data_IF_596109422567
#
_entry.id   IF_596109422567
#
_cell.length_a   1.000
_cell.length_b   1.000
_cell.length_c   1.000
_cell.angle_alpha   90.00
_cell.angle_beta   90.00
_cell.angle_gamma   90.00
#
_symmetry.space_group_name_H-M   'P 1'
#
loop_
_entity.id
_entity.type
_entity.pdbx_description
1 polymer ?
#
# COMPACT_ATOMS: atom_id res chain seq x y z
N UNK A 1 -7.36 11.99 13.51
CA UNK A 1 -6.61 12.86 14.71
C UNK A 1 -5.95 12.38 15.46
N UNK A 2 -6.28 10.88 16.50
CA UNK A 2 -5.55 10.02 17.21
C UNK A 2 -3.98 9.50 16.44
N UNK A 3 -4.06 9.04 15.33
CA UNK A 3 -2.44 8.62 14.84
C UNK A 3 -1.62 9.69 14.49
N UNK A 4 -2.34 10.96 14.36
CA UNK A 4 -1.17 12.06 13.69
C UNK A 4 -0.87 12.29 14.78
N UNK A 5 -1.51 12.46 16.02
CA UNK A 5 -1.12 13.01 17.51
C UNK A 5 0.08 12.29 17.89
N UNK A 6 -0.28 10.69 17.96
CA UNK A 6 0.67 9.65 18.18
C UNK A 6 2.10 9.68 17.06
N UNK A 7 2.02 9.79 15.70
CA UNK A 7 2.97 9.91 14.75
C UNK A 7 3.72 10.90 15.17
N UNK A 8 3.43 11.94 14.77
CA UNK A 8 4.22 13.60 15.13
C UNK A 8 4.48 13.39 16.52
N UNK A 9 5.07 12.83 17.32
CA UNK A 9 5.67 12.64 18.51
C UNK A 9 6.92 11.99 17.96
N UNK A 10 6.99 10.87 16.85
CA UNK A 10 8.24 10.30 16.25
C UNK A 10 8.44 11.28 14.94
N UNK A 11 8.42 12.28 14.49
CA UNK A 11 8.64 13.04 13.93
C UNK A 11 7.89 12.82 12.47
N UNK A 12 7.16 12.04 12.70
CA UNK A 12 6.29 11.70 11.22
C UNK A 12 5.18 12.81 11.06
N UNK A 13 5.35 13.31 9.93
CA UNK A 13 4.38 14.75 9.57
C UNK A 13 3.45 14.37 8.07
N UNK A 14 3.85 13.39 8.17
CA UNK A 14 2.48 12.63 6.61
C UNK A 14 2.81 11.66 6.38
N UNK A 15 1.92 10.81 6.24
CA UNK A 15 1.32 9.45 5.61
C UNK A 15 0.69 9.34 4.45
N UNK A 16 1.44 7.78 3.68
CA UNK A 16 0.35 7.72 2.77
C UNK A 16 -0.54 6.39 3.53
N UNK A 17 -1.60 6.27 3.39
CA UNK A 17 -3.01 5.29 4.11
C UNK A 17 -3.80 4.69 2.76
N UNK A 18 -4.16 3.52 3.08
CA UNK A 18 -4.90 2.64 2.42
C UNK A 18 -5.92 2.13 3.53
N UNK A 19 -7.45 3.40 2.42
CA UNK A 19 -8.41 2.62 4.17
C UNK A 19 -9.30 1.54 3.72
N UNK A 20 -9.24 0.46 3.26
CA UNK A 20 -9.51 -0.53 2.57
C UNK A 20 -10.42 -1.44 3.58
N UNK A 21 -10.35 -1.27 4.59
CA UNK A 21 -10.88 -1.83 6.05
C UNK A 21 -12.06 -0.97 6.30
N UNK A 22 -12.20 0.49 6.34
CA UNK A 22 -13.32 1.19 6.46
C UNK A 22 -14.31 1.27 4.84
N UNK A 23 -13.55 0.80 3.70
CA UNK A 23 -14.14 0.42 2.44
C UNK A 23 -14.86 -1.07 2.77
N UNK A 24 -14.16 -1.81 3.13
CA UNK A 24 -14.99 -2.69 3.08
C UNK A 24 -16.31 -2.86 4.05
N UNK A 25 -16.87 -2.30 4.60
CA UNK A 25 -17.92 -1.95 5.63
C UNK A 25 -18.73 -0.92 5.23
N UNK A 26 -18.25 0.56 4.67
CA UNK A 26 -19.07 1.50 4.22
C UNK A 26 -18.96 1.52 2.67
N UNK A 27 -17.93 1.45 1.76
CA UNK A 27 -17.85 1.42 0.40
C UNK A 27 -17.18 2.71 0.15
N UNK A 28 -17.64 3.41 -0.72
CA UNK A 28 -17.10 4.85 -1.27
C UNK A 28 -17.97 6.07 0.06
N UNK A 29 -18.64 5.71 0.87
CA UNK A 29 -18.61 6.62 1.93
C UNK A 29 -17.21 6.30 3.15
N UNK A 30 -16.83 5.25 2.87
CA UNK A 30 -15.56 5.00 4.44
C UNK A 30 -14.70 5.62 3.48
N UNK A 31 -14.28 5.73 2.25
CA UNK A 31 -13.14 6.16 1.60
C UNK A 31 -13.14 7.75 1.94
N UNK A 32 -14.35 8.50 1.49
CA UNK A 32 -14.81 9.74 1.41
C UNK A 32 -14.71 10.28 3.49
N UNK A 33 -15.28 9.43 4.19
CA UNK A 33 -15.12 9.97 5.71
C UNK A 33 -13.62 9.94 5.78
N UNK A 34 -12.58 9.06 5.89
CA UNK A 34 -11.24 8.98 6.27
C UNK A 34 -10.59 10.21 5.59
N UNK A 35 -10.73 10.75 4.11
CA UNK A 35 -10.56 12.27 3.50
C UNK A 35 -10.96 13.67 4.40
N UNK A 36 -12.46 13.22 5.00
CA UNK A 36 -13.03 14.57 5.59
C UNK A 36 -12.80 14.10 7.37
N UNK A 37 -12.24 13.24 7.70
CA UNK A 37 -11.64 13.26 9.13
C UNK A 37 -10.07 13.53 8.77
N UNK A 38 -9.14 13.52 7.76
CA UNK A 38 -8.15 14.13 7.35
C UNK A 38 -8.09 15.25 7.33
N UNK A 39 -8.82 16.15 6.47
CA UNK A 39 -8.78 17.56 6.31
C UNK A 39 -9.33 18.29 8.12
N UNK A 40 -9.54 17.52 9.02
CA UNK A 40 -9.39 18.06 10.04
C UNK A 40 -8.48 18.28 10.94
N UNK A 41 -7.13 18.20 10.22
CA UNK A 41 -6.11 18.02 11.21
C UNK A 41 -4.81 18.30 10.26
N UNK A 42 -3.81 19.34 10.90
CA UNK A 42 -2.74 19.52 9.96
C UNK A 42 -1.91 18.84 9.59
N UNK A 43 -2.04 17.39 10.13
CA UNK A 43 -1.27 16.24 9.42
C UNK A 43 -1.59 16.14 7.53
N UNK A 44 -0.76 15.76 6.85
CA UNK A 44 -0.70 15.28 5.78
C UNK A 44 -1.08 14.08 5.59
N UNK A 45 -2.00 13.64 4.75
CA UNK A 45 -2.32 12.44 4.37
C UNK A 45 -2.56 12.18 2.77
N UNK A 46 -1.95 11.64 2.47
CA UNK A 46 -2.23 10.76 1.21
C UNK A 46 -2.95 9.43 1.16
N UNK A 47 -4.11 9.33 0.74
CA UNK A 47 -5.07 7.95 0.71
C UNK A 47 -4.84 7.36 -0.67
N UNK A 48 -4.82 6.21 -1.11
CA UNK A 48 -5.26 5.35 -1.52
C UNK A 48 -6.61 4.82 -2.16
N UNK A 49 -7.08 4.82 -3.23
CA UNK A 49 -8.41 4.35 -3.37
C UNK A 49 -8.20 2.70 -3.40
N UNK A 50 -8.85 2.10 -2.22
CA UNK A 50 -8.55 0.51 -2.31
C UNK A 50 -9.29 -0.03 -3.36
N UNK A 51 -8.28 -1.05 -3.95
CA UNK A 51 -8.21 -1.74 -5.41
C UNK A 51 -9.44 -3.11 -5.30
N UNK A 52 -9.27 -3.45 -4.22
CA UNK A 52 -9.68 -4.59 -3.21
C UNK A 52 -10.91 -4.49 -2.63
N UNK A 53 -12.13 -4.41 -2.67
CA UNK A 53 -13.34 -4.27 -1.55
C UNK A 53 -14.36 -5.42 -2.29
N UNK A 54 -15.10 -6.50 -1.67
CA UNK A 54 -13.93 -7.00 -1.12
C UNK A 54 -12.40 -7.73 -1.69
N UNK A 55 -11.30 -8.05 -0.52
CA UNK A 55 -10.42 -8.98 -0.79
C UNK A 55 -10.18 -9.78 -1.83
N UNK A 56 -11.24 -10.41 -1.47
CA UNK A 56 -11.79 -11.95 -2.08
C UNK A 56 -12.96 -11.96 -2.74
N UNK A 57 -13.54 -12.77 -3.43
CA UNK A 57 -14.94 -13.21 -3.59
C UNK A 57 -15.69 -14.25 -2.43
N UNK A 58 -15.22 -14.66 -1.80
CA UNK A 58 -15.39 -15.63 -0.44
C UNK A 58 -15.57 -14.79 0.70
N UNK A 59 -15.28 -13.44 1.02
CA UNK A 59 -15.39 -12.91 2.13
C UNK A 59 -16.70 -12.27 2.22
N UNK A 60 -17.27 -12.10 3.04
CA UNK A 60 -18.90 -11.04 3.37
C UNK A 60 -18.12 -10.04 3.58
N UNK A 61 -18.67 -9.03 2.57
CA UNK A 61 -18.50 -7.82 3.30
C UNK A 61 -19.62 -6.87 3.17
N UNK A 62 -19.65 -5.58 3.77
CA UNK A 62 -20.45 -4.47 3.86
C UNK A 62 -20.93 -4.01 2.53
N UNK A 63 -20.07 -3.82 1.77
CA UNK A 63 -19.71 -3.12 0.63
C UNK A 63 -18.56 -3.64 -0.30
N UNK A 64 -18.88 -3.14 -1.64
CA UNK A 64 -18.07 -3.93 -3.04
C UNK A 64 -17.92 -2.56 -4.03
N UNK A 65 -16.36 -2.08 -3.92
CA UNK A 65 -15.83 -0.94 -4.85
C UNK A 65 -15.57 -1.73 -6.40
N UNK A 66 -16.67 -1.98 -7.29
CA UNK A 66 -16.15 -2.08 -9.04
C UNK A 66 -15.49 -0.62 -9.26
N UNK A 67 -15.48 -1.18 -10.60
CA UNK A 67 -14.34 0.14 -11.69
C UNK A 67 -14.64 0.99 -11.57
N UNK A 68 -16.47 1.95 -11.82
CA UNK A 68 -16.91 2.75 -12.05
C UNK A 68 -16.61 3.68 -10.56
N UNK A 69 -16.68 2.75 -9.09
CA UNK A 69 -16.29 3.24 -8.32
C UNK A 69 -15.14 4.22 -7.91
N UNK A 70 -14.56 3.08 -8.27
CA UNK A 70 -12.84 3.10 -8.26
C UNK A 70 -12.11 4.62 -9.20
N UNK A 71 -12.72 4.29 -9.96
CA UNK A 71 -12.52 5.66 -11.00
C UNK A 71 -13.28 6.98 -10.53
N UNK A 72 -14.53 7.14 -10.10
CA UNK A 72 -14.86 8.14 -9.21
C UNK A 72 -14.48 8.62 -8.10
N UNK A 73 -13.78 7.50 -7.62
CA UNK A 73 -12.65 8.29 -5.79
C UNK A 73 -11.39 8.24 -6.40
N UNK A 74 -10.72 7.91 -7.60
CA UNK A 74 -9.13 8.57 -8.11
C UNK A 74 -9.05 10.01 -8.45
N UNK A 75 -10.87 10.74 -8.28
CA UNK A 75 -10.74 12.06 -8.75
C UNK A 75 -10.99 12.73 -7.73
N UNK A 76 -10.70 12.14 -6.58
CA UNK A 76 -11.45 13.33 -5.07
C UNK A 76 -9.85 13.77 -5.12
N UNK A 77 -9.95 15.03 -4.14
CA UNK A 77 -8.87 15.96 -3.69
C UNK A 77 -8.45 15.09 -2.28
N UNK A 78 -6.96 14.43 -2.26
CA UNK A 78 -6.28 13.88 -1.26
C UNK A 78 -6.02 12.42 -1.60
N UNK A 79 -6.35 12.22 -2.61
CA UNK A 79 -6.47 10.74 -3.12
C UNK A 79 -5.09 10.99 -3.87
N UNK A 80 -4.09 9.66 -3.48
CA UNK A 80 -2.27 9.92 -4.44
C UNK A 80 -2.20 8.51 -5.14
N UNK A 81 -2.96 7.43 -5.09
CA UNK A 81 -2.57 6.50 -5.84
C UNK A 81 -3.93 5.36 -5.86
N UNK A 82 -3.66 4.12 -6.71
CA UNK A 82 -4.67 2.67 -6.19
C UNK A 82 -3.59 2.17 -5.46
N UNK A 83 -4.72 1.89 -4.62
CA UNK A 83 -4.12 1.22 -3.43
C UNK A 83 -4.00 -0.04 -3.84
N UNK A 84 -3.09 -1.02 -2.73
CA UNK A 84 -3.04 -2.35 -2.87
C UNK A 84 -3.68 -3.28 -3.68
N UNK A 85 -2.77 -3.80 -5.23
CA UNK A 85 -3.63 -4.69 -6.01
C UNK A 85 -3.64 -6.10 -4.98
N UNK A 86 -4.22 -6.26 -4.41
CA UNK A 86 -4.27 -7.62 -3.95
C UNK A 86 -4.73 -8.93 -4.95
N UNK A 87 -5.52 -8.46 -6.09
CA UNK A 87 -6.11 -9.87 -6.51
C UNK A 87 -5.29 -9.96 -7.82
N UNK A 88 -3.94 -10.77 -7.44
CA UNK A 88 -3.24 -10.99 -8.16
C UNK A 88 -3.39 -12.24 -9.50
N UNK A 89 -4.16 -13.31 -9.15
CA UNK A 89 -4.85 -13.89 -9.96
C UNK A 89 -5.42 -12.69 -11.25
N UNK A 90 -6.67 -12.01 -10.73
CA UNK A 90 -6.99 -11.12 -11.66
C UNK A 90 -5.86 -10.47 -12.73
N UNK A 91 -5.03 -10.01 -12.00
CA UNK A 91 -4.02 -9.37 -13.03
C UNK A 91 -3.14 -10.66 -13.91
N UNK A 92 -3.31 -11.58 -13.59
CA UNK A 92 -2.28 -12.19 -14.13
C UNK A 92 -3.50 -13.05 -15.62
N UNK A 93 -4.41 -12.93 -15.33
CA UNK A 93 -5.74 -13.35 -16.33
C UNK A 93 -6.70 -12.05 -16.94
N UNK A 94 -5.93 -11.27 -16.77
CA UNK A 94 -6.58 -9.72 -17.54
C UNK A 94 -7.87 -9.82 -17.16
N UNK A 95 -8.34 -10.01 -16.09
CA UNK A 95 -9.99 -9.93 -15.59
C UNK A 95 -10.01 -8.47 -15.98
N UNK A 96 -11.15 -8.70 -16.49
CA UNK A 96 -11.76 -7.06 -17.31
C UNK A 96 -11.92 -6.03 -16.10
N UNK A 97 -12.27 -6.28 -14.65
CA UNK A 97 -12.81 -5.42 -14.05
C UNK A 97 -11.46 -4.93 -13.20
N UNK A 98 -10.62 -5.62 -12.78
CA UNK A 98 -9.14 -5.25 -12.29
C UNK A 98 -8.50 -4.74 -13.47
N UNK A 99 -8.29 -4.82 -14.73
CA UNK A 99 -8.27 -4.42 -15.60
C UNK A 99 -8.48 -2.81 -15.77
N UNK A 100 -9.91 -2.63 -15.69
CA UNK A 100 -10.32 -1.59 -15.78
C UNK A 100 -9.87 -0.65 -14.70
N UNK A 101 -9.68 -0.99 -12.92
CA UNK A 101 -9.54 -0.15 -12.27
C UNK A 101 -7.91 -0.13 -12.40
N UNK A 102 -7.40 -0.88 -12.93
CA UNK A 102 -5.46 -0.35 -13.02
C UNK A 102 -5.09 0.86 -14.21
N UNK A 103 -6.47 0.72 -15.31
CA UNK A 103 -6.18 1.94 -16.49
C UNK A 103 -6.67 3.61 -15.73
N UNK A 104 -7.68 2.67 -15.25
CA UNK A 104 -8.47 4.32 -14.20
C UNK A 104 -7.49 5.17 -13.85
N UNK A 105 -6.31 4.41 -12.63
CA UNK A 105 -5.46 4.94 -12.13
C UNK A 105 -4.37 5.37 -12.99
N UNK A 106 -4.17 4.75 -14.48
CA UNK A 106 -2.83 4.79 -15.15
C UNK A 106 -3.37 6.29 -16.21
N UNK A 107 -4.36 6.29 -16.46
CA UNK A 107 -4.83 7.31 -16.85
C UNK A 107 -4.82 8.50 -16.44
N UNK A 108 -4.95 8.71 -14.94
CA UNK A 108 -4.87 9.80 -14.10
C UNK A 108 -2.97 9.78 -13.76
N UNK A 109 -2.43 9.13 -14.52
CA UNK A 109 -0.38 9.34 -13.91
C UNK A 109 -0.52 8.65 -12.29
N UNK A 110 -1.43 8.21 -11.91
CA UNK A 110 -1.18 7.61 -10.35
C UNK A 110 -1.11 6.35 -10.52
N UNK A 111 0.39 6.18 -9.43
CA UNK A 111 1.11 4.64 -8.96
C UNK A 111 0.03 4.15 -8.50
N UNK A 112 0.05 2.87 -8.82
CA UNK A 112 -0.62 1.64 -8.09
C UNK A 112 0.31 0.86 -7.17
N UNK A 113 -0.16 0.82 -5.46
CA UNK A 113 0.70 -0.11 -4.76
C UNK A 113 0.05 -1.37 -5.26
N UNK A 114 1.11 -2.85 -4.93
CA UNK A 114 1.20 -3.83 -4.71
C UNK A 114 1.23 -4.75 -3.87
N UNK A 115 0.36 -6.47 -3.38
CA UNK A 115 0.48 -6.80 -2.82
C UNK A 115 0.16 -8.03 -2.73
N UNK A 116 1.67 -9.02 -3.40
CA UNK A 116 1.86 -9.84 -4.22
C UNK A 116 2.65 -11.17 -3.40
N UNK A 117 2.30 -11.18 -2.51
CA UNK A 117 3.08 -12.35 -1.47
C UNK A 117 3.57 -13.48 -2.31
N UNK A 118 4.86 -14.18 -2.46
CA UNK A 118 5.59 -15.67 -2.86
C UNK A 118 5.27 -15.36 -4.81
N UNK A 119 5.16 -14.20 -5.37
CA UNK A 119 4.90 -14.11 -6.37
C UNK A 119 6.69 -13.80 -7.23
N UNK A 120 7.01 -14.61 -8.23
CA UNK A 120 8.13 -14.79 -8.81
C UNK A 120 8.14 -14.83 -9.88
N UNK A 121 9.35 -14.84 -11.02
CA UNK A 121 9.20 -15.57 -11.88
C UNK A 121 8.97 -14.90 -13.23
N UNK A 122 7.94 -15.87 -14.08
CA UNK A 122 7.20 -14.98 -14.91
C UNK A 122 5.68 -14.15 -14.40
N UNK A 123 5.30 -14.62 -13.61
CA UNK A 123 3.91 -14.55 -13.29
C UNK A 123 4.45 -12.67 -12.47
N UNK A 124 5.54 -12.67 -11.95
CA UNK A 124 6.07 -11.41 -11.21
C UNK A 124 6.22 -10.60 -12.10
N UNK A 125 6.54 -10.78 -13.48
CA UNK A 125 7.13 -9.75 -14.75
C UNK A 125 5.46 -9.39 -15.35
N UNK A 126 4.91 -10.49 -15.21
CA UNK A 126 3.49 -9.92 -15.79
C UNK A 126 2.93 -9.14 -14.65
N UNK A 127 3.10 -9.38 -13.56
CA UNK A 127 2.16 -8.19 -12.63
C UNK A 127 3.07 -7.44 -12.72
N UNK A 128 4.02 -6.68 -12.63
CA UNK A 128 5.08 -5.19 -12.66
C UNK A 128 4.90 -5.27 -13.88
N UNK A 129 4.47 -5.47 -15.21
CA UNK A 129 4.11 -5.34 -16.46
C UNK A 129 2.54 -4.62 -16.47
N UNK A 130 2.02 -4.81 -15.73
CA UNK A 130 0.33 -4.67 -15.37
C UNK A 130 0.56 -3.04 -14.80
N UNK A 131 1.73 -2.63 -14.83
CA UNK A 131 2.05 -1.18 -13.95
C UNK A 131 1.92 -0.83 -12.88
N UNK A 132 2.03 -2.05 -12.14
CA UNK A 132 2.09 -2.16 -10.37
C UNK A 132 3.26 -1.58 -10.13
N UNK A 133 3.67 -0.45 -9.17
CA UNK A 133 5.17 0.02 -9.12
C UNK A 133 5.26 0.14 -8.03
N UNK A 134 4.82 -0.92 -6.64
CA UNK A 134 5.43 -0.88 -5.22
C UNK A 134 5.02 -2.10 -4.93
N UNK A 135 5.72 -2.71 -3.82
CA UNK A 135 4.87 -3.81 -3.02
C UNK A 135 5.75 -3.97 -1.84
N UNK A 136 4.89 -4.39 -0.69
CA UNK A 136 5.42 -4.48 0.45
C UNK A 136 5.50 -5.57 1.09
N UNK A 137 4.76 -6.94 0.34
CA UNK A 137 4.30 -8.39 0.73
C UNK A 137 5.31 -8.92 0.18
N UNK A 138 6.37 -9.05 0.30
CA UNK A 138 8.00 -9.80 -0.44
C UNK A 138 8.01 -10.89 1.10
N UNK A 139 8.34 -12.32 1.07
CA UNK A 139 8.12 -12.91 1.87
C UNK A 139 9.74 -13.87 1.50
N UNK A 140 10.55 -13.59 0.73
CA UNK A 140 11.78 -14.15 1.28
C UNK A 140 12.74 -12.71 0.60
N UNK A 141 14.05 -12.86 0.51
CA UNK A 141 15.20 -11.93 0.08
C UNK A 141 15.04 -12.09 -0.92
N UNK A 142 14.83 -13.18 -1.85
CA UNK A 142 14.66 -13.19 -3.73
C UNK A 142 13.68 -12.99 -4.18
N UNK A 143 12.23 -13.21 -3.51
CA UNK A 143 11.80 -12.58 -3.80
C UNK A 143 11.58 -11.25 -4.33
N UNK A 144 11.83 -10.39 -3.32
CA UNK A 144 12.19 -8.70 -2.85
C UNK A 144 13.08 -8.59 -3.95
N UNK A 145 14.72 -9.27 -4.20
CA UNK A 145 15.40 -8.53 -4.93
C UNK A 145 14.53 -8.84 -6.42
N UNK A 146 14.06 -9.85 -6.78
CA UNK A 146 13.36 -10.39 -8.28
C UNK A 146 12.30 -9.18 -8.68
N UNK A 147 11.86 -8.37 -7.32
CA UNK A 147 10.74 -6.99 -7.58
C UNK A 147 11.63 -6.26 -8.14
N UNK A 148 12.26 -5.40 -7.36
CA UNK A 148 13.49 -4.92 -7.41
C UNK A 148 14.67 -4.54 -8.58
N UNK A 149 14.41 -6.10 -9.49
CA UNK A 149 15.28 -5.96 -10.80
C UNK A 149 14.15 -5.71 -11.17
N UNK A 150 12.66 -6.01 -11.36
CA UNK A 150 11.60 -5.61 -12.59
C UNK A 150 10.91 -3.83 -12.48
N UNK A 151 11.65 -2.95 -11.04
CA UNK A 151 11.69 -1.91 -11.72
C UNK A 151 10.33 -1.52 -10.30
N UNK A 152 10.21 -2.80 -9.83
CA UNK A 152 8.89 -2.65 -8.58
C UNK A 152 9.73 -1.89 -7.52
N UNK A 153 9.55 -1.25 -6.48
CA UNK A 153 9.68 -0.51 -5.48
C UNK A 153 9.44 -1.48 -3.61
N UNK A 154 10.26 -1.61 -3.64
CA UNK A 154 10.43 -2.08 -2.02
C UNK A 154 9.72 -1.81 -0.88
N UNK A 155 8.62 -1.71 -0.28
CA UNK A 155 8.58 -1.12 1.04
C UNK A 155 8.71 -1.80 1.78
N UNK A 156 10.09 -1.41 2.58
CA UNK A 156 10.61 -2.58 3.57
C UNK A 156 9.58 -2.37 4.68
N UNK A 157 8.61 -3.52 5.59
CA UNK A 157 7.85 -3.47 6.09
C UNK A 157 8.19 -3.86 7.46
N UNK A 158 7.98 -2.60 8.83
CA UNK A 158 7.95 -3.03 10.03
C UNK A 158 7.03 -2.53 11.06
N UNK A 159 5.79 -3.66 10.73
CA UNK A 159 4.78 -3.72 11.36
C UNK A 159 4.77 -4.04 12.45
N UNK A 160 3.48 -4.23 13.31
CA UNK A 160 3.17 -5.06 14.66
C UNK A 160 2.97 -6.32 14.12
N UNK A 161 1.82 -6.89 13.18
CA UNK A 161 2.01 -8.46 12.67
C UNK A 161 2.87 -8.68 11.74
N UNK A 162 3.85 -8.09 11.06
CA UNK A 162 4.87 -8.64 10.02
C UNK A 162 5.83 -8.04 10.28
N UNK A 163 7.15 -8.15 10.47
CA UNK A 163 8.79 -8.05 10.79
C UNK A 163 9.18 -8.90 9.76
N UNK A 164 9.85 -8.54 8.68
CA UNK A 164 10.64 -8.72 8.24
C UNK A 164 11.80 -8.14 7.31
N UNK A 165 11.66 -7.18 8.59
CA UNK A 165 12.52 -5.86 8.06
C UNK A 165 14.81 -6.10 8.15
N UNK A 166 14.53 -7.35 9.02
CA UNK A 166 15.80 -7.31 8.97
C UNK A 166 16.29 -8.49 8.08
N UNK A 167 15.55 -8.91 7.29
CA UNK A 167 16.22 -9.89 6.00
C UNK A 167 16.05 -8.94 5.06
N UNK A 168 15.57 -7.72 4.68
CA UNK A 168 15.47 -6.90 3.83
C UNK A 168 16.59 -6.24 3.76
N UNK A 169 17.41 -5.50 5.11
CA UNK A 169 18.26 -4.92 5.17
C UNK A 169 19.31 -4.78 4.30
N UNK A 170 19.84 -5.89 3.69
CA UNK A 170 20.82 -5.99 2.55
C UNK A 170 20.80 -5.74 1.10
N UNK A 171 19.34 -5.24 1.09
CA UNK A 171 18.92 -4.87 -0.13
C UNK A 171 18.83 -3.01 0.26
N UNK A 172 19.01 -2.37 0.88
CA UNK A 172 18.75 -0.86 1.37
C UNK A 172 19.79 -0.63 0.22
N UNK A 173 21.31 -0.89 0.44
CA UNK A 173 22.23 0.06 -0.13
C UNK A 173 22.82 -0.51 -1.66
N UNK A 174 21.68 -1.47 -1.74
CA UNK A 174 22.45 -1.82 -3.31
C UNK A 174 21.11 -1.50 -4.17
N UNK A 175 20.08 -1.11 -4.01
CA UNK A 175 19.07 -0.63 -4.56
C UNK A 175 17.94 0.65 -3.76
N UNK A 176 19.07 1.93 -3.37
CA UNK A 176 18.57 2.84 -2.62
C UNK A 176 17.53 3.49 -3.07
N UNK A 177 17.29 3.32 -4.86
CA UNK A 177 16.24 4.65 -5.29
C UNK A 177 15.12 3.68 -5.28
N UNK A 178 15.02 2.55 -5.45
CA UNK A 178 13.99 1.44 -5.26
C UNK A 178 13.41 1.32 -3.72
N UNK A 179 14.18 1.33 -2.73
CA UNK A 179 13.64 0.97 -1.20
C UNK A 179 13.31 2.15 -0.52
N UNK A 180 12.12 1.65 0.30
CA UNK A 180 11.60 2.59 1.16
C UNK A 180 11.07 1.87 2.34
N UNK A 181 11.09 2.49 3.41
CA UNK A 181 10.54 2.12 4.60
C UNK A 181 8.92 2.16 4.74
N UNK A 182 8.51 1.44 5.34
CA UNK A 182 6.74 1.33 5.86
C UNK A 182 6.67 0.97 6.70
N UNK A 183 5.92 0.99 7.71
CA UNK A 183 5.27 -0.03 9.30
C UNK A 183 4.13 -0.49 8.75
N UNK A 184 3.13 -0.19 7.58
CA UNK A 184 1.47 -1.23 7.22
C UNK A 184 1.04 -1.19 8.67
N UNK A 185 0.33 -2.33 8.83
CA UNK A 185 -0.59 -2.23 10.10
C UNK A 185 0.59 -2.69 11.92
N UNK A 186 0.75 -0.77 11.91
CA UNK A 186 0.63 -0.92 13.11
C UNK A 186 -0.04 -0.65 14.00
N UNK A 187 -0.28 -1.41 15.49
CA UNK A 187 -0.99 -1.43 16.47
C UNK A 187 -0.83 0.37 17.33
N UNK A 188 -1.70 0.08 17.84
CA UNK A 188 -1.92 1.81 18.69
C UNK A 188 -0.56 2.44 19.36
N UNK A 189 -0.69 0.81 19.93
CA UNK A 189 -0.06 0.78 21.41
C UNK A 189 2.13 0.62 21.00
N UNK A 190 2.08 -0.07 19.89
CA UNK A 190 3.45 -0.20 19.16
C UNK A 190 3.80 1.55 18.45
N UNK A 191 2.75 2.13 18.15
CA UNK A 191 2.97 2.95 17.44
C UNK A 191 3.19 4.65 18.36
N UNK A 192 2.59 4.23 19.77
CA UNK A 192 3.22 5.00 20.82
C UNK A 192 4.49 4.79 21.37
N UNK A 193 5.00 3.59 21.36
CA UNK A 193 6.54 3.53 21.63
C UNK A 193 7.36 4.27 20.17
N UNK A 194 7.28 3.36 19.36
CA UNK A 194 8.02 4.36 17.84
C UNK A 194 7.20 4.31 16.39
N UNK A 195 7.69 4.61 15.54
CA UNK A 195 7.18 4.74 14.49
C UNK A 195 8.34 4.58 13.62
N UNK A 196 8.35 5.44 12.25
CA UNK A 196 9.19 5.22 10.76
C UNK A 196 11.05 5.90 11.42
N UNK A 197 10.72 7.08 12.37
CA UNK A 197 11.71 7.26 13.26
C UNK A 197 13.03 5.74 13.70
N UNK A 198 11.96 5.06 14.53
CA UNK A 198 12.79 3.87 15.17
C UNK A 198 13.36 2.54 13.53
N UNK A 199 12.79 2.66 13.00
CA UNK A 199 13.18 1.85 11.33
C UNK A 199 13.90 2.50 10.75
N UNK A 200 13.92 3.86 10.51
CA UNK A 200 15.58 4.59 10.15
C UNK A 200 16.13 4.30 10.75
N UNK A 201 16.42 4.86 11.81
CA UNK A 201 17.54 4.50 12.57
C UNK A 201 18.30 3.09 13.18
N UNK A 202 17.38 2.05 13.17
CA UNK A 202 17.72 0.82 13.02
C UNK A 202 18.35 0.27 11.31
N UNK A 203 17.64 0.57 10.33
CA UNK A 203 18.17 0.42 9.21
C UNK A 203 19.86 1.42 8.82
N UNK A 204 19.62 2.38 9.55
CA UNK A 204 21.69 2.58 9.53
C UNK A 204 22.11 2.52 10.30
N UNK A 205 22.07 2.13 11.54
CA UNK A 205 23.03 1.03 12.31
C UNK A 205 23.72 0.06 12.02
N UNK A 206 22.59 -0.64 10.86
CA UNK A 206 23.36 -2.26 10.03
C UNK A 206 23.90 -1.88 8.92
#
# INVERSE_FOLDING_TARGET
>A
AAFARAAVTHGTLAAVADPHEIANVLGERGVILMLELASQTPFVFGFGVPSCVPATPFESAGAELGPEAVARLLDLPGITHLAEMMDVPGVLKNDPAVRAKLDAAHQRGLPVDGHAPGLRDNAMRAYAAAGITTDHESLSFEEAREKLKAGIKLLVRYGSAARRFESFLPLLPRFPDLCMLCSDDKHPDDLLRDHINFIAATAFRQ
#
